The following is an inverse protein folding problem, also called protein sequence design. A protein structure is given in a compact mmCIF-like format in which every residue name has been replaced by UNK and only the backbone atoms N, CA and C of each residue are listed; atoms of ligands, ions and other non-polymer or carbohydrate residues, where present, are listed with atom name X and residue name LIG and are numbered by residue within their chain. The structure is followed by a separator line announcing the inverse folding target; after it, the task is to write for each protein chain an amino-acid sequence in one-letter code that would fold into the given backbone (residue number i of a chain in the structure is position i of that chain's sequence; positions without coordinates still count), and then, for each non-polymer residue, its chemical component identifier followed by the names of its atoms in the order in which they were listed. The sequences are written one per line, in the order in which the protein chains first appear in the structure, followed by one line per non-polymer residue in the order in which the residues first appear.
data_IF_898695632334
#
_entry.id   IF_898695632334
#
_cell.length_a   1.000
_cell.length_b   1.000
_cell.length_c   1.000
_cell.angle_alpha   90.00
_cell.angle_beta   90.00
_cell.angle_gamma   90.00
#
_symmetry.space_group_name_H-M   'P 1'
#
loop_
_entity.id
_entity.type
_entity.pdbx_description
1 polymer ?
#
# COMPACT_ATOMS: atom_id res chain seq x y z
N UNK A 1 -22.06 17.67 47.52
CA UNK A 1 -22.38 18.79 46.98
C UNK A 1 -20.94 19.53 46.91
N UNK A 2 -20.59 20.51 46.05
CA UNK A 2 -19.25 21.29 46.07
C UNK A 2 -20.08 22.94 46.13
N UNK A 3 -19.69 23.62 46.69
CA UNK A 3 -20.06 25.47 46.66
C UNK A 3 -20.36 25.52 44.95
N UNK A 4 -21.01 26.04 44.75
CA UNK A 4 -21.90 26.66 44.18
C UNK A 4 -22.55 25.46 42.73
N UNK A 5 -22.56 24.49 43.23
CA UNK A 5 -23.03 22.97 41.95
C UNK A 5 -24.77 23.15 41.68
N UNK A 6 -24.68 23.64 40.13
CA UNK A 6 -25.81 23.57 39.77
C UNK A 6 -26.73 24.84 40.09
N UNK A 7 -25.38 26.17 40.14
CA UNK A 7 -26.02 26.96 40.46
C UNK A 7 -26.89 27.99 39.46
N UNK A 8 -27.21 27.71 38.26
CA UNK A 8 -27.93 28.39 37.19
C UNK A 8 -29.22 27.85 36.49
N UNK A 9 -28.97 26.39 37.68
CA UNK A 9 -30.26 25.19 36.79
C UNK A 9 -31.59 25.48 36.70
N UNK A 10 -32.31 25.76 35.71
CA UNK A 10 -33.81 26.65 36.08
C UNK A 10 -34.95 24.98 35.42
N UNK A 11 -34.56 24.17 34.70
CA UNK A 11 -35.52 23.90 34.04
C UNK A 11 -35.18 22.14 33.86
N UNK A 12 -33.48 21.98 33.99
CA UNK A 12 -32.54 20.94 33.64
C UNK A 12 -32.86 19.60 34.91
N UNK A 13 -33.18 18.79 34.69
CA UNK A 13 -33.52 17.24 35.32
C UNK A 13 -32.37 16.25 34.94
N UNK A 14 -32.33 15.23 36.14
CA UNK A 14 -31.35 14.11 35.99
C UNK A 14 -29.86 14.85 35.71
N UNK A 15 -29.32 15.99 36.14
CA UNK A 15 -28.01 16.22 36.64
C UNK A 15 -27.59 15.38 37.89
N UNK A 16 -26.38 14.85 37.76
CA UNK A 16 -25.47 14.33 39.11
C UNK A 16 -24.34 16.01 38.82
N UNK A 17 -23.86 16.61 39.89
CA UNK A 17 -22.84 17.75 39.99
C UNK A 17 -21.98 17.90 41.79
N UNK A 18 -20.90 16.95 41.18
CA UNK A 18 -19.74 16.72 42.51
C UNK A 18 -18.39 17.28 42.76
N UNK A 19 -18.70 18.67 42.78
CA UNK A 19 -17.20 19.64 42.56
C UNK A 19 -17.96 20.85 42.72
N UNK A 20 -16.87 21.84 43.05
CA UNK A 20 -16.91 23.24 43.17
C UNK A 20 -17.38 23.85 41.84
N UNK A 21 -18.52 24.32 41.66
CA UNK A 21 -18.85 24.90 40.50
C UNK A 21 -19.10 23.93 38.98
N UNK A 22 -19.61 22.76 39.88
CA UNK A 22 -19.89 21.61 38.69
C UNK A 22 -20.61 21.62 38.34
N UNK A 23 -21.94 22.03 36.84
CA UNK A 23 -22.61 22.71 36.05
C UNK A 23 -22.79 23.69 36.45
N UNK A 24 -22.76 24.75 36.81
CA UNK A 24 -22.84 25.99 37.46
C UNK A 24 -23.78 26.52 36.72
N UNK A 25 -23.14 26.93 35.18
CA UNK A 25 -24.44 27.46 33.95
C UNK A 25 -25.32 26.79 33.53
N UNK A 26 -25.58 25.02 33.97
CA UNK A 26 -26.79 24.77 33.71
C UNK A 26 -27.80 25.30 33.38
N UNK A 27 -28.66 25.56 32.33
CA UNK A 27 -30.04 26.02 32.50
C UNK A 27 -31.20 25.09 32.24
N UNK A 28 -30.92 23.92 31.10
CA UNK A 28 -31.98 23.35 31.01
C UNK A 28 -31.80 21.73 30.62
N UNK A 29 -29.98 22.08 30.62
CA UNK A 29 -29.93 20.78 30.11
C UNK A 29 -29.99 19.59 31.10
N UNK A 30 -29.99 18.60 30.67
CA UNK A 30 -30.61 17.16 31.50
C UNK A 30 -29.46 15.98 31.11
N UNK A 31 -29.48 15.33 31.95
CA UNK A 31 -28.55 13.87 32.40
C UNK A 31 -27.40 14.29 32.73
N UNK A 32 -26.96 14.84 32.75
CA UNK A 32 -25.46 15.46 32.96
C UNK A 32 -24.38 15.25 33.77
N UNK A 33 -23.47 14.24 33.90
CA UNK A 33 -23.03 14.10 34.79
C UNK A 33 -21.80 14.42 35.13
N UNK A 34 -21.56 15.50 36.33
CA UNK A 34 -19.60 16.10 36.15
C UNK A 34 -19.12 16.45 38.06
N UNK A 35 -18.56 15.66 38.12
CA UNK A 35 -17.73 15.31 39.19
C UNK A 35 -15.83 15.75 38.66
N UNK A 36 -16.08 16.62 39.58
CA UNK A 36 -14.48 17.77 40.01
C UNK A 36 -14.86 19.22 39.82
N UNK A 37 -13.70 19.96 39.93
CA UNK A 37 -13.67 21.10 40.15
C UNK A 37 -14.26 21.63 38.45
N UNK A 38 -14.98 22.59 38.69
CA UNK A 38 -15.40 23.82 36.96
C UNK A 38 -16.02 22.43 35.95
N UNK A 39 -16.13 21.45 36.20
CA UNK A 39 -16.51 20.29 35.33
C UNK A 39 -18.15 20.81 35.08
N UNK A 40 -18.07 21.17 33.14
CA UNK A 40 -19.39 21.42 32.62
C UNK A 40 -19.43 22.93 33.16
N UNK A 41 -18.97 23.73 33.53
CA UNK A 41 -18.88 25.07 33.88
C UNK A 41 -19.64 25.86 33.29
N UNK A 42 -19.44 25.55 32.03
CA UNK A 42 -20.32 26.95 31.26
C UNK A 42 -21.73 25.82 30.28
N UNK A 43 -21.74 24.63 30.76
CA UNK A 43 -22.98 24.15 30.15
C UNK A 43 -24.41 24.87 30.55
N UNK A 44 -24.89 24.88 29.03
CA UNK A 44 -26.28 25.97 29.43
C UNK A 44 -27.56 25.10 28.96
N UNK A 45 -27.49 24.20 27.96
CA UNK A 45 -28.24 23.50 27.33
C UNK A 45 -28.28 21.69 27.28
N UNK A 46 -26.60 21.81 26.90
CA UNK A 46 -25.88 20.35 26.49
C UNK A 46 -26.52 19.32 27.50
N UNK A 47 -26.48 18.09 27.20
CA UNK A 47 -27.27 17.28 27.81
C UNK A 47 -27.11 15.60 27.47
N UNK A 48 -26.81 14.48 28.25
CA UNK A 48 -26.44 13.61 28.38
C UNK A 48 -24.54 13.14 28.11
N UNK A 49 -23.96 14.17 28.95
CA UNK A 49 -22.48 14.47 29.02
C UNK A 49 -22.10 13.98 30.43
N UNK A 50 -21.13 13.38 30.17
CA UNK A 50 -20.68 13.00 31.75
C UNK A 50 -19.27 13.43 31.11
N UNK A 51 -18.57 14.09 32.17
CA UNK A 51 -17.28 14.70 32.82
C UNK A 51 -16.93 14.31 34.44
N UNK A 52 -15.87 13.80 34.42
CA UNK A 52 -15.01 13.71 35.13
C UNK A 52 -13.39 13.76 35.56
N UNK A 53 -13.43 14.75 36.22
CA UNK A 53 -12.00 15.80 36.37
C UNK A 53 -12.21 17.23 36.57
N UNK A 54 -10.63 17.86 37.03
CA UNK A 54 -10.60 19.20 36.96
C UNK A 54 -11.11 19.97 35.50
N UNK A 55 -12.04 20.76 35.74
CA UNK A 55 -12.27 21.25 33.87
C UNK A 55 -12.10 20.23 32.83
N UNK A 56 -13.03 19.31 33.25
CA UNK A 56 -13.33 18.53 32.69
C UNK A 56 -14.79 18.35 31.63
N UNK A 57 -14.95 19.14 30.35
CA UNK A 57 -15.64 19.57 29.35
C UNK A 57 -16.31 20.87 29.65
N UNK A 58 -15.13 21.82 30.61
CA UNK A 58 -15.43 23.41 30.70
C UNK A 58 -16.49 24.75 30.09
N UNK A 59 -16.12 24.23 28.97
CA UNK A 59 -16.77 25.50 27.97
C UNK A 59 -17.31 24.92 26.96
N UNK A 60 -18.17 23.54 27.38
CA UNK A 60 -19.02 23.29 26.81
C UNK A 60 -20.56 23.95 26.76
N UNK A 61 -21.08 24.41 25.59
CA UNK A 61 -22.23 25.26 25.90
C UNK A 61 -23.67 24.55 25.32
N UNK A 62 -23.37 23.95 24.36
CA UNK A 62 -24.40 22.88 23.73
C UNK A 62 -24.33 21.66 23.36
N UNK A 63 -22.62 21.36 23.31
CA UNK A 63 -22.63 19.76 22.79
C UNK A 63 -23.28 18.59 23.88
N UNK A 64 -23.82 17.39 23.20
CA UNK A 64 -24.54 16.35 23.54
C UNK A 64 -23.55 15.10 23.67
N UNK A 65 -23.64 14.15 24.36
CA UNK A 65 -23.49 13.13 24.53
C UNK A 65 -21.74 12.73 24.49
N UNK A 66 -21.37 13.67 25.37
CA UNK A 66 -19.90 14.16 25.29
C UNK A 66 -19.24 13.09 26.36
N UNK A 67 -18.44 12.71 26.36
CA UNK A 67 -17.60 11.62 27.54
C UNK A 67 -16.15 12.30 27.78
N UNK A 68 -16.09 12.65 28.85
CA UNK A 68 -14.56 13.49 29.38
C UNK A 68 -14.01 13.28 30.51
N UNK A 69 -12.99 12.04 30.47
CA UNK A 69 -12.53 11.48 31.76
C UNK A 69 -11.15 11.63 31.78
N UNK A 70 -11.13 12.86 32.97
CA UNK A 70 -9.61 13.56 33.12
C UNK A 70 -9.45 15.07 32.98
N UNK A 71 -8.15 15.41 34.30
CA UNK A 71 -8.16 16.89 33.66
C UNK A 71 -7.87 17.20 32.50
N UNK A 72 -9.14 18.58 32.62
CA UNK A 72 -8.55 19.40 30.74
C UNK A 72 -8.88 18.72 29.53
N UNK A 73 -9.80 17.45 29.54
CA UNK A 73 -10.65 16.79 28.76
C UNK A 73 -11.85 17.53 28.12
N UNK A 74 -11.33 17.47 26.67
CA UNK A 74 -12.42 18.34 26.17
C UNK A 74 -12.66 19.56 26.65
N UNK A 75 -11.78 20.91 27.32
CA UNK A 75 -11.76 21.86 28.13
C UNK A 75 -11.79 22.88 26.80
N UNK A 76 -11.89 22.70 25.08
CA UNK A 76 -12.52 23.85 24.57
C UNK A 76 -13.99 23.40 24.35
N UNK A 77 -14.31 21.91 24.27
CA UNK A 77 -15.69 21.73 23.65
C UNK A 77 -16.58 23.21 23.94
N UNK A 78 -17.12 23.32 22.53
CA UNK A 78 -18.63 24.17 22.70
C UNK A 78 -19.76 23.48 22.29
N UNK A 79 -19.86 22.87 21.01
CA UNK A 79 -20.80 22.51 20.87
C UNK A 79 -20.46 20.79 19.42
N UNK A 80 -19.38 20.58 19.87
CA UNK A 80 -18.71 19.03 19.75
C UNK A 80 -20.09 18.16 20.32
N UNK A 81 -20.13 16.80 19.89
CA UNK A 81 -21.24 15.82 20.29
C UNK A 81 -20.62 14.55 20.45
N UNK A 82 -20.85 13.71 20.70
CA UNK A 82 -20.64 12.50 20.99
C UNK A 82 -19.37 12.18 20.50
N UNK A 83 -18.29 13.27 21.56
CA UNK A 83 -16.54 12.87 21.33
C UNK A 83 -16.89 11.63 22.93
N UNK A 84 -15.77 11.28 22.81
CA UNK A 84 -15.15 10.39 24.00
C UNK A 84 -13.28 10.58 24.19
N UNK A 85 -13.21 10.91 25.40
CA UNK A 85 -11.76 11.99 26.05
C UNK A 85 -11.57 11.25 26.94
N UNK A 86 -10.82 10.06 26.81
CA UNK A 86 -10.28 9.22 28.56
C UNK A 86 -8.52 9.83 28.60
N UNK A 87 -8.09 10.45 29.28
CA UNK A 87 -6.72 10.85 29.98
C UNK A 87 -6.89 12.08 29.77
N UNK A 88 -5.69 12.92 30.43
CA UNK A 88 -5.19 14.41 30.63
C UNK A 88 -5.13 14.67 29.50
N UNK A 89 -5.57 16.27 29.23
CA UNK A 89 -5.50 17.13 28.42
C UNK A 89 -6.28 16.21 26.56
N UNK A 90 -7.06 15.17 26.62
CA UNK A 90 -7.61 14.88 25.49
C UNK A 90 -8.51 15.60 25.20
N UNK A 91 -8.31 15.68 23.89
CA UNK A 91 -9.64 16.25 22.70
C UNK A 91 -9.06 17.88 23.50
N UNK A 92 -8.12 18.20 24.08
CA UNK A 92 -7.98 19.54 24.72
C UNK A 92 -8.43 20.80 23.81
N UNK A 93 -8.14 20.47 22.72
CA UNK A 93 -8.06 21.71 21.08
C UNK A 93 -9.67 21.74 20.69
N UNK A 94 -10.26 20.56 20.88
CA UNK A 94 -11.67 20.09 20.20
C UNK A 94 -12.64 21.88 20.34
N UNK A 95 -13.18 21.96 18.92
CA UNK A 95 -13.84 23.21 19.65
C UNK A 95 -15.75 22.62 19.64
N UNK A 96 -15.83 21.99 17.50
CA UNK A 96 -17.08 21.65 17.38
C UNK A 96 -16.96 20.47 16.67
N UNK A 97 -15.60 19.66 16.65
CA UNK A 97 -15.33 17.92 15.91
C UNK A 97 -16.39 17.01 16.69
N UNK A 98 -16.88 16.70 16.24
CA UNK A 98 -18.05 15.26 16.91
C UNK A 98 -17.69 14.14 16.50
N UNK A 99 -18.11 12.80 17.11
CA UNK A 99 -17.96 11.70 17.19
C UNK A 99 -16.66 11.21 17.03
N UNK A 100 -15.64 11.93 17.75
CA UNK A 100 -13.94 11.60 18.23
C UNK A 100 -14.11 10.43 19.26
N UNK A 101 -12.86 9.89 19.02
CA UNK A 101 -12.53 9.11 20.07
C UNK A 101 -11.06 9.37 20.35
N UNK A 102 -10.42 9.44 21.76
CA UNK A 102 -9.19 9.57 21.78
C UNK A 102 -9.22 9.41 23.85
N UNK A 103 -7.94 8.53 23.26
CA UNK A 103 -7.63 7.63 24.68
C UNK A 103 -5.98 7.60 24.80
N UNK A 104 -5.58 8.30 25.61
CA UNK A 104 -4.07 8.49 26.63
C UNK A 104 -4.12 9.81 26.69
N UNK A 105 -3.50 10.27 27.25
CA UNK A 105 -2.27 11.81 27.50
C UNK A 105 -2.44 12.09 26.77
N UNK A 106 -3.33 13.76 26.51
CA UNK A 106 -2.88 14.36 24.93
C UNK A 106 -3.36 13.73 23.61
N UNK A 107 -3.94 12.69 23.69
CA UNK A 107 -4.65 11.96 22.46
C UNK A 107 -5.41 12.85 22.38
N UNK A 108 -5.61 13.41 21.07
CA UNK A 108 -6.67 13.94 19.88
C UNK A 108 -6.79 15.52 20.06
N UNK A 109 -5.21 16.37 20.90
CA UNK A 109 -5.26 17.06 21.91
C UNK A 109 -5.14 18.31 20.40
N UNK A 110 -4.58 17.88 19.32
CA UNK A 110 -4.53 18.82 17.95
C UNK A 110 -5.81 19.10 17.40
N UNK A 111 -6.73 18.21 17.50
CA UNK A 111 -8.31 18.38 16.71
C UNK A 111 -8.58 19.60 16.94
N UNK A 112 -9.39 20.47 16.32
CA UNK A 112 -10.43 21.26 16.44
C UNK A 112 -11.71 21.54 15.83
N UNK A 113 -12.04 21.22 15.08
CA UNK A 113 -13.33 20.68 13.82
C UNK A 113 -13.51 19.91 13.22
N UNK A 114 -12.56 18.79 13.28
CA UNK A 114 -12.77 17.78 12.62
C UNK A 114 -13.57 16.97 13.13
N UNK A 115 -14.21 15.65 12.56
CA UNK A 115 -15.18 14.78 13.44
C UNK A 115 -14.88 13.51 13.14
N UNK A 116 -14.87 12.23 13.75
CA UNK A 116 -15.15 11.14 12.83
C UNK A 116 -13.56 10.16 13.51
N UNK A 117 -12.78 11.12 13.93
CA UNK A 117 -11.51 10.61 14.27
C UNK A 117 -11.43 9.90 15.35
N UNK A 118 -10.02 8.86 15.66
CA UNK A 118 -9.93 7.73 16.25
C UNK A 118 -8.48 8.24 16.65
N UNK A 119 -8.29 8.76 17.92
CA UNK A 119 -6.69 8.76 18.29
C UNK A 119 -6.09 7.76 19.62
N UNK A 120 -5.46 6.80 19.48
CA UNK A 120 -5.06 6.61 20.57
C UNK A 120 -3.47 6.58 20.90
N UNK A 121 -3.28 7.23 22.01
CA UNK A 121 -1.54 7.67 22.37
C UNK A 121 -1.49 8.67 20.99
N UNK A 122 -1.46 9.26 20.34
CA UNK A 122 -1.36 10.03 19.32
C UNK A 122 -2.63 11.53 19.28
N UNK A 123 -1.63 12.68 18.98
CA UNK A 123 -2.42 14.16 19.25
C UNK A 123 -3.43 14.42 18.24
N UNK A 124 -3.56 13.54 17.20
CA UNK A 124 -4.05 13.78 15.84
C UNK A 124 -3.40 14.89 15.17
N UNK A 125 -4.03 15.98 14.16
CA UNK A 125 -4.13 16.85 13.25
C UNK A 125 -5.41 17.53 13.17
N UNK A 126 -5.10 19.19 13.18
CA UNK A 126 -5.82 20.25 13.07
C UNK A 126 -6.89 19.91 11.63
N UNK A 127 -8.06 19.95 12.10
CA UNK A 127 -8.90 19.49 11.20
C UNK A 127 -9.10 18.27 10.41
N UNK A 128 -8.16 17.34 10.63
CA UNK A 128 -8.34 16.15 9.90
C UNK A 128 -10.03 15.21 10.56
N UNK A 129 -9.95 14.70 9.43
CA UNK A 129 -11.76 13.81 9.87
C UNK A 129 -11.46 12.72 8.92
N UNK A 130 -12.20 11.52 9.75
CA UNK A 130 -12.24 10.36 8.95
C UNK A 130 -11.29 9.45 9.17
N UNK A 131 -10.39 9.65 10.31
CA UNK A 131 -8.83 9.12 10.31
C UNK A 131 -8.94 8.20 11.75
N UNK A 132 -7.92 7.11 11.62
CA UNK A 132 -7.74 6.56 12.48
C UNK A 132 -5.98 6.74 13.07
N UNK A 133 -5.81 6.98 14.49
CA UNK A 133 -4.32 7.03 14.49
C UNK A 133 -3.97 6.60 15.94
N UNK A 134 -3.20 5.40 15.66
CA UNK A 134 -2.83 4.51 17.00
C UNK A 134 -0.98 4.80 17.09
N UNK A 135 -0.81 5.47 18.33
CA UNK A 135 0.55 5.66 18.60
C UNK A 135 1.18 7.12 17.16
N UNK A 136 2.77 7.06 18.47
CA UNK A 136 3.25 8.39 17.66
C UNK A 136 4.75 8.24 16.96
N UNK A 137 4.76 7.94 15.49
CA UNK A 137 5.91 8.09 14.91
C UNK A 137 7.48 8.20 15.67
N UNK A 138 7.89 7.19 15.72
CA UNK A 138 9.56 7.12 16.42
C UNK A 138 9.57 6.60 17.64
N UNK A 139 8.19 6.52 18.45
CA UNK A 139 7.60 5.59 19.88
C UNK A 139 7.75 4.56 19.85
N UNK A 140 7.00 4.43 18.50
CA UNK A 140 6.71 2.38 18.87
C UNK A 140 7.16 1.91 18.10
N UNK A 141 7.97 1.25 17.99
CA UNK A 141 8.80 0.03 17.50
C UNK A 141 8.36 -0.73 16.54
N UNK A 142 7.24 -1.68 17.51
CA UNK A 142 6.49 -2.64 16.74
C UNK A 142 5.19 -2.56 17.21
N UNK A 143 4.31 -3.20 16.32
CA UNK A 143 2.96 -3.35 16.00
C UNK A 143 2.08 -4.86 16.19
N UNK A 144 1.42 -5.05 16.96
CA UNK A 144 1.40 -6.52 17.11
C UNK A 144 -0.40 -6.61 17.26
N UNK A 145 -1.51 -7.20 16.14
CA UNK A 145 -2.85 -7.10 15.89
C UNK A 145 -2.71 -8.55 15.95
N UNK A 146 -3.52 -9.37 17.02
CA UNK A 146 -4.22 -10.79 16.71
C UNK A 146 -5.01 -11.07 16.11
N UNK A 147 -4.74 -12.21 15.36
CA UNK A 147 -6.08 -12.53 14.53
C UNK A 147 -5.93 -12.14 12.64
N UNK A 148 -4.16 -11.54 12.31
CA UNK A 148 -4.26 -11.05 11.46
C UNK A 148 -3.28 -12.53 10.67
N UNK A 149 -2.53 -13.07 11.27
CA UNK A 149 -1.42 -14.47 10.93
C UNK A 149 -2.48 -15.66 11.40
N UNK A 150 -2.14 -16.53 10.33
CA UNK A 150 -2.90 -17.59 10.67
C UNK A 150 -4.39 -17.23 10.05
N UNK A 151 -4.90 -16.50 9.47
CA UNK A 151 -6.52 -16.09 9.06
C UNK A 151 -6.45 -16.14 7.36
N UNK A 152 -7.37 -17.03 6.70
CA UNK A 152 -7.19 -16.87 5.42
C UNK A 152 -8.27 -15.98 4.86
N UNK A 153 -8.08 -15.07 3.77
CA UNK A 153 -9.23 -14.11 3.30
C UNK A 153 -8.94 -14.84 2.20
N UNK A 154 -10.04 -14.93 1.34
CA UNK A 154 -10.54 -15.46 -0.13
C UNK A 154 -11.09 -13.92 -0.51
N UNK A 155 -10.35 -13.64 -1.78
CA UNK A 155 -10.30 -12.59 -2.23
C UNK A 155 -9.75 -11.58 -2.24
N UNK A 156 -8.64 -11.38 -1.14
CA UNK A 156 -7.91 -10.89 -0.27
C UNK A 156 -6.95 -9.84 -1.82
N UNK A 157 -6.87 -8.71 -1.07
CA UNK A 157 -5.42 -8.19 -2.04
C UNK A 157 -4.62 -7.45 -0.85
N UNK A 158 -3.15 -7.35 -1.71
CA UNK A 158 -2.25 -6.97 -0.92
C UNK A 158 -2.62 -5.33 0.16
N UNK A 159 -2.21 -5.32 1.23
CA UNK A 159 -1.85 -4.16 1.94
C UNK A 159 -0.72 -3.45 1.81
N UNK A 160 -0.49 -2.48 1.49
CA UNK A 160 0.81 -1.47 1.33
C UNK A 160 0.84 -0.43 2.39
N UNK A 161 2.14 -0.50 3.18
CA UNK A 161 2.29 0.96 3.72
C UNK A 161 3.02 2.24 3.39
N UNK A 162 2.68 3.31 3.41
CA UNK A 162 3.63 4.15 2.95
C UNK A 162 4.60 4.93 3.74
N UNK A 163 5.16 5.89 3.52
CA UNK A 163 6.22 6.48 4.41
C UNK A 163 5.18 7.39 5.20
N UNK A 164 4.17 7.42 5.88
CA UNK A 164 3.97 7.96 6.99
C UNK A 164 3.21 6.95 7.84
N UNK A 165 3.11 5.65 7.53
CA UNK A 165 2.34 4.49 8.09
C UNK A 165 1.41 4.29 7.98
N UNK A 166 0.44 4.86 6.73
CA UNK A 166 -0.31 4.84 6.55
C UNK A 166 -1.05 3.42 5.39
N UNK A 167 -1.94 2.54 6.18
CA UNK A 167 -2.43 1.54 5.46
C UNK A 167 -3.11 1.36 4.57
N UNK A 168 -2.85 0.82 3.03
CA UNK A 168 -4.03 1.28 1.83
C UNK A 168 -3.88 0.02 1.15
N UNK A 169 -4.39 -0.07 -0.07
CA UNK A 169 -4.41 -0.86 -0.83
C UNK A 169 -4.28 0.07 -2.70
N UNK A 170 -3.56 -1.03 -3.30
CA UNK A 170 -3.08 0.00 -4.62
C UNK A 170 -4.31 -0.56 -5.91
N UNK A 171 -4.62 0.99 -5.77
CA UNK A 171 -5.80 0.52 -7.08
C UNK A 171 -5.35 0.57 -8.53
N UNK A 172 -5.77 -0.33 -9.16
CA UNK A 172 -4.89 -0.46 -10.42
C UNK A 172 -6.03 -0.67 -11.84
N UNK A 173 -7.28 0.42 -11.31
CA UNK A 173 -8.04 0.36 -12.58
C UNK A 173 -8.01 1.54 -12.95
N UNK A 174 -8.75 1.95 -14.69
CA UNK A 174 -7.78 3.12 -15.51
C UNK A 174 -8.77 4.29 -14.54
N UNK A 175 -9.61 4.16 -14.69
CA UNK A 175 -10.48 5.59 -13.88
C UNK A 175 -9.79 6.24 -12.55
N UNK A 176 -8.43 5.43 -12.20
CA UNK A 176 -7.52 5.93 -10.89
C UNK A 176 -6.31 6.42 -11.71
N UNK A 177 -5.80 6.33 -13.06
CA UNK A 177 -4.56 6.61 -13.84
C UNK A 177 -4.96 7.78 -14.54
N UNK A 178 -3.48 7.81 -15.38
CA UNK A 178 -3.72 8.88 -16.61
C UNK A 178 -2.14 8.49 -16.78
N UNK A 179 -2.85 9.35 -18.43
CA UNK A 179 -1.48 8.83 -19.57
C UNK A 179 -0.83 7.94 -19.58
N UNK A 180 -2.01 6.64 -19.29
CA UNK A 180 -1.58 5.20 -19.63
C UNK A 180 -0.69 5.13 -21.19
N UNK A 181 0.16 4.38 -21.61
CA UNK A 181 1.18 4.47 -22.58
C UNK A 181 1.16 3.08 -22.30
N UNK A 182 1.87 2.33 -23.13
CA UNK A 182 2.47 0.94 -23.10
C UNK A 182 4.15 1.49 -22.23
N UNK A 183 4.72 0.07 -22.03
CA UNK A 183 6.01 0.48 -21.21
C UNK A 183 7.37 0.14 -22.01
N UNK A 184 7.01 -0.46 -23.44
CA UNK A 184 8.10 -0.37 -24.20
C UNK A 184 9.33 -0.35 -23.80
N UNK A 185 10.46 0.25 -24.11
CA UNK A 185 12.09 0.33 -23.49
C UNK A 185 12.13 0.60 -22.57
N UNK A 186 11.24 1.43 -21.00
CA UNK A 186 11.22 1.60 -19.96
C UNK A 186 11.31 0.47 -19.16
N UNK A 187 11.32 -0.67 -19.75
CA UNK A 187 11.33 -2.23 -18.84
C UNK A 187 12.82 -2.48 -19.19
N UNK A 188 13.89 -2.19 -20.11
CA UNK A 188 14.89 -2.61 -20.28
C UNK A 188 16.18 -2.11 -19.41
N UNK A 189 15.62 -1.66 -18.03
CA UNK A 189 16.75 -1.80 -17.26
C UNK A 189 16.63 -2.88 -16.04
N UNK A 190 15.83 -3.51 -15.96
CA UNK A 190 15.12 -4.54 -15.70
C UNK A 190 16.82 -5.38 -15.32
N UNK A 191 17.16 -5.63 -16.97
CA UNK A 191 18.34 -6.38 -17.73
C UNK A 191 19.41 -6.33 -16.41
N UNK A 192 19.47 -5.12 -16.25
CA UNK A 192 20.81 -4.49 -15.44
C UNK A 192 21.08 -4.96 -13.86
N UNK A 193 20.02 -5.05 -13.71
CA UNK A 193 19.31 -5.69 -11.78
C UNK A 193 19.90 -7.03 -11.61
N UNK A 194 20.56 -7.16 -10.31
CA UNK A 194 21.39 -7.96 -9.53
C UNK A 194 20.48 -8.54 -8.85
N UNK A 195 19.78 -9.64 -8.99
CA UNK A 195 19.40 -10.69 -7.49
C UNK A 195 20.19 -11.30 -7.01
N UNK A 196 20.04 -11.00 -5.67
CA UNK A 196 21.51 -11.89 -4.42
C UNK A 196 20.33 -12.41 -3.67
N UNK A 197 21.15 -13.37 -2.63
CA UNK A 197 20.63 -13.98 -2.00
C UNK A 197 21.36 -13.19 -0.84
N UNK A 198 20.64 -13.42 0.94
CA UNK A 198 21.40 -12.56 1.94
C UNK A 198 20.60 -13.21 2.68
N UNK A 199 21.23 -12.65 4.14
CA UNK A 199 21.05 -12.42 5.63
C UNK A 199 20.62 -11.67 6.22
N UNK A 200 19.45 -11.03 6.84
CA UNK A 200 19.61 -10.12 7.80
C UNK A 200 19.87 -9.70 8.68
N UNK A 201 20.72 -8.62 8.91
CA UNK A 201 21.31 -8.16 10.75
C UNK A 201 20.87 -9.12 11.76
N UNK A 202 21.20 -9.76 13.03
CA UNK A 202 21.13 -10.73 13.55
C UNK A 202 20.06 -10.19 14.75
N UNK A 203 19.86 -8.34 14.49
CA UNK A 203 18.54 -7.62 15.53
C UNK A 203 17.70 -7.66 14.51
N UNK A 204 17.68 -7.57 13.41
CA UNK A 204 16.29 -7.94 12.65
C UNK A 204 15.30 -9.65 12.56
N UNK A 205 16.88 -10.24 12.14
CA UNK A 205 16.43 -11.67 12.27
C UNK A 205 17.01 -12.71 13.46
N UNK A 206 16.98 -13.03 14.23
CA UNK A 206 17.29 -14.43 15.20
C UNK A 206 17.85 -15.36 14.46
N UNK A 207 16.39 -15.71 13.75
CA UNK A 207 16.49 -17.02 13.11
C UNK A 207 17.69 -17.40 11.73
N UNK A 208 17.86 -15.97 11.23
CA UNK A 208 19.39 -16.16 10.22
C UNK A 208 19.00 -16.91 8.79
N UNK A 209 17.43 -16.99 8.34
CA UNK A 209 17.35 -17.59 7.61
C UNK A 209 18.07 -16.86 5.96
N UNK A 210 17.79 -17.68 5.17
CA UNK A 210 18.31 -17.38 3.97
C UNK A 210 17.04 -16.47 3.04
N UNK A 211 17.48 -15.55 2.59
CA UNK A 211 16.59 -14.48 1.98
C UNK A 211 17.13 -14.59 0.28
N UNK A 212 16.11 -14.15 -0.66
CA UNK A 212 15.93 -13.56 -1.99
C UNK A 212 15.47 -12.17 -2.26
N UNK A 213 16.55 -11.80 -3.58
CA UNK A 213 15.96 -10.06 -3.30
C UNK A 213 16.51 -9.29 -3.96
N UNK A 214 16.56 -7.92 -4.05
CA UNK A 214 17.70 -6.86 -4.14
C UNK A 214 18.11 -5.71 -3.27
N UNK A 215 19.17 -5.65 -3.77
CA UNK A 215 19.89 -4.52 -3.09
C UNK A 215 19.65 -3.34 -3.44
N UNK A 216 18.75 -2.16 -2.13
CA UNK A 216 18.06 -1.22 -2.91
C UNK A 216 19.46 -0.16 -3.50
N UNK A 217 20.22 0.13 -2.47
CA UNK A 217 21.40 0.69 -3.64
C UNK A 217 21.66 0.19 -4.65
N UNK A 218 22.02 -0.87 -5.13
CA UNK A 218 22.40 -1.22 -6.34
C UNK A 218 21.14 -1.01 -7.19
N UNK A 219 19.97 -1.29 -6.89
CA UNK A 219 18.87 -0.67 -7.77
C UNK A 219 18.46 0.49 -8.00
N UNK A 220 18.88 1.48 -7.10
CA UNK A 220 18.96 2.92 -7.24
C UNK A 220 19.91 3.62 -8.35
N UNK A 221 21.40 3.26 -8.49
CA UNK A 221 22.24 3.22 -9.51
C UNK A 221 21.67 2.67 -10.75
N UNK A 222 20.62 1.63 -11.04
CA UNK A 222 19.80 1.42 -12.02
C UNK A 222 18.41 2.09 -13.08
N UNK A 223 18.08 2.08 -12.04
CA UNK A 223 16.82 2.80 -11.95
C UNK A 223 15.93 3.64 -10.45
N UNK A 224 16.11 5.02 -9.87
CA UNK A 224 15.84 5.34 -9.17
C UNK A 224 14.40 5.27 -8.95
N UNK A 225 13.71 5.34 -9.75
CA UNK A 225 12.05 4.92 -10.24
C UNK A 225 11.13 3.86 -9.08
N UNK A 226 12.55 2.69 -9.34
CA UNK A 226 12.24 1.68 -8.41
C UNK A 226 12.75 1.27 -7.00
N UNK A 227 13.21 2.13 -6.03
CA UNK A 227 13.12 2.59 -4.75
C UNK A 227 12.22 3.16 -4.12
N UNK A 228 11.96 3.20 -2.66
CA UNK A 228 11.44 3.91 -1.91
C UNK A 228 12.40 4.18 -0.97
N UNK A 229 12.15 5.23 -0.39
CA UNK A 229 13.63 6.13 0.26
C UNK A 229 12.71 6.36 1.48
N UNK A 230 13.51 6.41 2.85
CA UNK A 230 13.38 6.40 3.77
C UNK A 230 13.31 7.76 4.45
N UNK A 231 13.07 8.37 5.29
CA UNK A 231 12.62 10.14 6.30
C UNK A 231 14.56 10.84 5.89
N UNK A 232 15.40 9.75 6.44
CA UNK A 232 16.22 10.82 5.94
C UNK A 232 16.69 10.49 4.19
N UNK A 233 15.76 10.37 2.84
CA UNK A 233 16.30 10.33 2.02
C UNK A 233 17.43 8.75 1.51
N UNK A 234 17.42 8.21 2.29
CA UNK A 234 18.51 6.75 2.17
C UNK A 234 17.11 5.91 1.52
N UNK A 235 18.08 5.15 0.36
CA UNK A 235 17.41 4.00 -0.22
C UNK A 235 17.03 2.84 1.04
N UNK A 236 15.35 2.66 0.98
CA UNK A 236 14.96 1.43 1.99
C UNK A 236 14.46 0.39 1.15
N UNK A 237 13.91 0.28 0.50
CA UNK A 237 13.14 -1.15 0.23
C UNK A 237 13.08 -0.61 -1.89
N UNK A 238 13.12 -1.81 -2.28
CA UNK A 238 12.23 -1.61 -3.19
C UNK A 238 10.98 -2.04 -4.20
N UNK A 239 10.35 -1.21 -4.90
CA UNK A 239 8.90 -1.68 -5.42
C UNK A 239 8.91 -2.35 -6.28
N UNK A 240 9.18 -3.74 -5.69
CA UNK A 240 8.77 -5.27 -6.31
C UNK A 240 7.59 -5.54 -7.54
N UNK A 241 6.51 -4.52 -6.76
CA UNK A 241 5.61 -4.68 -8.25
C UNK A 241 5.20 -3.91 -9.17
N UNK A 242 6.49 -3.12 -9.43
CA UNK A 242 6.89 -2.65 -10.33
C UNK A 242 7.72 -3.18 -11.17
N UNK A 243 9.00 -4.32 -10.50
CA UNK A 243 9.71 -5.15 -11.00
C UNK A 243 8.98 -6.30 -11.58
N UNK A 244 7.62 -6.69 -10.98
CA UNK A 244 7.21 -7.47 -11.89
C UNK A 244 6.71 -7.31 -12.90
N UNK A 245 5.38 -5.90 -13.30
CA UNK A 245 5.23 -5.72 -14.44
C UNK A 245 6.23 -4.96 -15.73
N UNK A 246 7.62 -4.90 -15.22
CA UNK A 246 8.46 -4.74 -15.97
C UNK A 246 9.02 -6.37 -16.77
N UNK A 247 8.96 -7.07 -15.48
CA UNK A 247 9.32 -8.60 -15.75
C UNK A 247 7.98 -9.16 -16.77
N UNK A 248 7.32 -8.70 -16.76
CA UNK A 248 6.36 -9.75 -18.11
C UNK A 248 6.32 -8.45 -19.20
N UNK A 249 6.70 -7.20 -18.99
CA UNK A 249 7.10 -6.69 -20.35
C UNK A 249 8.20 -7.32 -20.96
N UNK A 250 9.37 -7.81 -20.34
CA UNK A 250 10.22 -8.42 -20.91
C UNK A 250 10.07 -9.48 -21.67
N UNK A 251 9.44 -10.60 -20.45
CA UNK A 251 9.05 -11.55 -21.23
C UNK A 251 8.25 -11.81 -22.56
N UNK A 252 7.35 -11.02 -22.07
CA UNK A 252 6.14 -10.84 -23.70
C UNK A 252 6.91 -10.51 -24.62
N UNK A 253 8.22 -9.55 -25.18
CA UNK A 253 8.71 -9.25 -25.74
C UNK A 253 9.69 -10.46 -26.44
N UNK A 254 10.38 -11.24 -25.21
CA UNK A 254 11.43 -12.25 -25.14
C UNK A 254 10.39 -13.76 -26.08
N UNK A 255 9.33 -13.51 -25.69
CA UNK A 255 8.14 -14.88 -26.19
C UNK A 255 7.95 -14.26 -27.90
N UNK A 256 7.36 -13.31 -28.01
CA UNK A 256 7.34 -13.21 -29.08
C UNK A 256 8.55 -13.22 -29.92
N UNK A 257 10.12 -12.96 -30.00
CA UNK A 257 11.16 -13.20 -30.21
C UNK A 257 11.52 -14.67 -30.54
N UNK A 258 11.35 -15.45 -29.55
CA UNK A 258 11.25 -16.97 -30.04
C UNK A 258 9.95 -17.76 -30.88
N UNK A 259 8.87 -16.81 -31.01
CA UNK A 259 7.87 -17.16 -31.87
C UNK A 259 8.36 -16.77 -33.78
N UNK A 260 9.16 -15.44 -33.68
CA UNK A 260 9.56 -15.05 -34.85
C UNK A 260 11.09 -16.14 -35.06
N UNK A 261 11.52 -16.66 -34.04
CA UNK A 261 12.62 -17.48 -34.66
C UNK A 261 12.09 -19.02 -35.18
N UNK A 262 11.00 -19.07 -34.18
CA UNK A 262 10.66 -20.86 -34.46
C UNK A 262 10.06 -20.45 -36.04
N UNK A 263 9.48 -19.45 -36.77
CA UNK A 263 8.66 -19.50 -37.93
C UNK A 263 10.34 -19.16 -39.28
N UNK A 264 11.00 -18.66 -38.51
CA UNK A 264 12.19 -18.16 -39.15
C UNK A 264 12.94 -19.81 -39.36
N UNK A 265 13.14 -20.56 -38.28
CA UNK A 265 13.52 -22.17 -38.44
C UNK A 265 12.93 -23.21 -39.65
N UNK A 266 11.66 -23.09 -39.82
CA UNK A 266 10.99 -23.60 -40.23
C UNK A 266 10.89 -23.56 -41.69
N UNK A 267 11.09 -22.12 -41.80
CA UNK A 267 11.13 -21.66 -43.38
C UNK A 267 12.94 -22.21 -43.47
N UNK A 268 13.74 -22.12 -42.80
CA UNK A 268 15.10 -22.77 -43.57
C UNK A 268 15.34 -23.86 -43.71
N UNK A 269 14.37 -24.76 -42.75
CA UNK A 269 13.73 -26.34 -42.86
C UNK A 269 13.45 -26.22 -44.08
N UNK A 270 12.54 -26.01 -44.87
CA UNK A 270 11.76 -26.31 -46.21
C UNK A 270 12.78 -25.51 -47.06
N UNK A 271 13.70 -24.74 -46.92
CA UNK A 271 14.64 -24.16 -47.92
C UNK A 271 15.48 -25.13 -48.58
N UNK A 272 15.94 -26.10 -46.87
CA UNK A 272 17.19 -27.17 -46.68
C UNK A 272 16.72 -28.14 -47.52
N UNK A 273 15.12 -28.71 -47.62
CA UNK A 273 14.40 -29.80 -47.76
C UNK A 273 14.48 -29.51 -49.28
N UNK A 274 14.00 -28.70 -50.29
CA UNK A 274 13.34 -27.95 -51.33
C UNK A 274 15.46 -28.04 -52.03
N UNK A 275 16.34 -27.67 -51.51
CA UNK A 275 17.97 -27.58 -51.95
C UNK A 275 18.33 -29.40 -52.17
N UNK A 276 18.13 -30.01 -51.13
CA UNK A 276 18.66 -31.33 -50.87
C UNK A 276 17.45 -32.26 -52.18
N UNK A 277 16.28 -32.06 -52.30
CA UNK A 277 15.37 -32.48 -53.41
C UNK A 277 16.47 -32.61 -54.94
N UNK A 278 16.27 -30.94 -55.06
CA UNK A 278 17.01 -30.56 -56.19
C UNK A 278 18.35 -30.95 -56.66
N UNK A 279 19.32 -31.32 -55.30
CA UNK A 279 20.89 -31.32 -55.36
C UNK A 279 20.68 -33.01 -55.55
N UNK A 280 19.94 -34.27 -55.23
CA UNK A 280 19.33 -35.25 -55.45
C UNK A 280 19.34 -35.42 -56.93
N UNK A 281 18.17 -34.69 -57.11
CA UNK A 281 17.47 -34.87 -58.67
C UNK A 281 18.95 -34.04 -59.66
N UNK A 282 19.42 -33.71 -59.21
CA UNK A 282 20.47 -32.95 -60.56
C UNK A 282 21.86 -34.13 -60.54
N UNK A 283 22.07 -34.80 -59.55
CA UNK A 283 22.80 -35.38 -58.93
C UNK A 283 22.36 -37.45 -59.73
N UNK A 284 20.88 -37.48 -59.90
CA UNK A 284 20.53 -38.40 -60.90
C UNK A 284 20.92 -38.24 -62.42
N UNK A 285 20.00 -36.97 -62.70
CA UNK A 285 20.41 -36.43 -63.91
C UNK A 285 21.99 -36.62 -64.71
N UNK A 286 23.13 -36.30 -63.99
CA UNK A 286 24.28 -36.48 -64.20
C UNK A 286 24.74 -37.80 -64.16
N UNK A 287 24.28 -38.47 -63.53
CA UNK A 287 24.58 -40.53 -63.45
C UNK A 287 23.99 -40.97 -64.69
N UNK A 288 22.69 -40.16 -65.11
CA UNK A 288 22.04 -40.86 -66.11
C UNK A 288 22.77 -40.41 -67.45
N UNK A 289 23.05 -39.01 -67.48
CA UNK A 289 23.83 -38.69 -68.88
C UNK A 289 25.09 -38.89 -68.72
N UNK A 290 25.92 -39.47 -67.57
CA UNK A 290 27.16 -40.12 -67.87
C UNK A 290 27.26 -41.58 -68.55
N UNK A 291 25.94 -42.26 -68.06
CA UNK A 291 25.33 -43.57 -68.58
C UNK A 291 25.46 -43.49 -70.06
N UNK A 292 23.98 -42.41 -70.26
CA UNK A 292 24.16 -42.36 -72.16
C UNK A 292 25.40 -42.51 -72.67
N UNK A 293 26.46 -41.17 -72.24
CA UNK A 293 27.89 -41.02 -73.06
C UNK A 293 28.57 -42.33 -73.04
N UNK A 294 28.53 -42.87 -71.96
CA UNK A 294 29.35 -44.17 -72.30
C UNK A 294 28.35 -45.55 -73.18
N UNK A 295 27.42 -44.87 -73.25
CA UNK A 295 26.56 -46.13 -74.01
C UNK A 295 27.46 -45.60 -75.46
N UNK A 296 27.04 -44.83 -76.05
CA UNK A 296 27.14 -44.11 -77.12
C UNK A 296 29.02 -44.89 -77.68
N UNK A 297 30.00 -44.02 -76.50
CA UNK A 297 31.08 -44.24 -76.80
C UNK A 297 31.63 -46.01 -76.89
N UNK A 298 30.45 -46.21 -76.62
CA UNK A 298 31.18 -48.14 -76.73
C UNK A 298 30.56 -48.49 -77.83
N UNK A 299 29.08 -47.96 -78.31
CA UNK A 299 28.84 -48.55 -79.48
C UNK A 299 29.52 -47.82 -80.74
N UNK A 300 30.05 -46.84 -80.50
CA UNK A 300 31.33 -46.03 -81.41
C UNK A 300 32.50 -47.19 -81.59
N UNK A 301 32.78 -47.63 -80.42
CA UNK A 301 33.82 -48.85 -80.64
C UNK A 301 33.85 -49.87 -81.03
N UNK A 302 32.36 -50.42 -81.20
CA UNK A 302 31.83 -51.54 -81.34
C UNK A 302 31.64 -51.43 -83.03
N UNK A 303 31.50 -50.40 -83.64
CA UNK A 303 31.65 -49.96 -85.08
C UNK A 303 32.81 -49.75 -85.75
N UNK A 304 33.69 -49.29 -84.67
CA UNK A 304 35.22 -48.96 -85.31
C UNK A 304 35.33 -50.62 -85.36
N UNK A 305 35.37 -51.47 -84.44
CA UNK A 305 36.06 -52.84 -84.37
C UNK A 305 35.67 -53.84 -85.48
N UNK A 306 34.13 -53.30 -85.98
CA UNK A 306 33.35 -54.27 -87.14
C UNK A 306 34.16 -53.73 -88.20
N UNK A 307 34.61 -52.39 -88.52
CA UNK A 307 34.60 -51.80 -89.82
C UNK A 307 36.43 -52.00 -90.37
N UNK A 308 37.04 -52.40 -89.38
CA UNK A 308 38.47 -53.00 -89.50
C UNK A 308 38.25 -54.35 -89.65
N UNK A 309 37.54 -55.50 -89.69
CA UNK A 309 37.89 -57.47 -89.63
C UNK A 309 37.27 -57.23 -91.04
N UNK A 310 37.08 -56.31 -92.06
CA UNK A 310 36.97 -56.84 -93.40
C UNK A 310 38.24 -56.87 -94.54
#
# INVERSE_FOLDING_TARGET
MGGEALYSNTTGTDNTALGHDSLYGNTTGTQNTATGWDALYSNTIGSYNTANGLNALKFNNTGNSNTAEGTNSLYNNTTGNSNVAVGDQTLLGNTSGSSNIAVGSSAGSSLSTGSNNIDIGNKGIAGESNTIRIGKKGTQTATYIAGIRGTTVSGGITVQIDTNGRLGTTASSARFKQNIQPMNEASESIHALKPVTFHYNKELDHSGSLQFGLVAEEVEKVNPALVVYDDDGKPYTVRYEAVDAMLLNEFLKEHRKVEGLEAALAEQKQQIEALTTGLKESSSQLRATKSAARLVTNHRLEYILADNSQ
#
